data_IF_443261617752
#
_entry.id   IF_443261617752
#
_cell.length_a   1.000
_cell.length_b   1.000
_cell.length_c   1.000
_cell.angle_alpha   90.00
_cell.angle_beta   90.00
_cell.angle_gamma   90.00
#
_symmetry.space_group_name_H-M   'P 1'
#
loop_
_entity.id
_entity.type
_entity.pdbx_description
1 polymer ?
#
# COMPACT_ATOMS: atom_id res chain seq x y z
N UNK A 1 1.67 -13.20 -18.19
CA UNK A 1 3.67 -12.72 -18.64
C UNK A 1 4.12 -13.15 -17.12
N UNK A 2 4.45 -14.55 -17.63
CA UNK A 2 5.35 -14.89 -16.31
C UNK A 2 7.07 -14.46 -16.02
N UNK A 3 7.80 -13.55 -15.68
CA UNK A 3 8.97 -13.41 -14.97
C UNK A 3 9.28 -14.33 -14.08
N UNK A 4 10.28 -15.24 -14.10
CA UNK A 4 11.19 -15.60 -13.39
C UNK A 4 12.07 -14.69 -12.83
N UNK A 5 11.64 -14.79 -11.06
CA UNK A 5 12.87 -13.56 -10.38
C UNK A 5 13.78 -14.56 -9.64
N UNK A 6 14.84 -13.91 -9.15
CA UNK A 6 16.29 -14.44 -8.95
C UNK A 6 15.40 -14.52 -7.14
N UNK A 7 15.62 -15.41 -6.22
CA UNK A 7 15.76 -15.86 -4.99
C UNK A 7 15.52 -14.45 -3.91
N UNK A 8 17.13 -13.70 -4.10
CA UNK A 8 17.00 -12.56 -3.93
C UNK A 8 16.39 -11.13 -4.09
N UNK A 9 15.22 -11.64 -5.30
CA UNK A 9 14.57 -10.41 -5.51
C UNK A 9 13.52 -11.02 -4.63
N UNK A 10 12.58 -12.10 -5.06
CA UNK A 10 11.70 -12.71 -4.12
C UNK A 10 11.42 -12.14 -2.69
N UNK A 11 12.94 -13.11 -2.06
CA UNK A 11 13.16 -12.18 -0.66
C UNK A 11 12.84 -10.45 -0.44
N UNK A 12 13.34 -10.09 -1.46
CA UNK A 12 12.81 -8.80 -1.10
C UNK A 12 11.36 -7.87 -1.28
N UNK A 13 10.63 -8.62 -2.52
CA UNK A 13 9.97 -8.45 -2.32
C UNK A 13 9.00 -9.19 -1.58
N UNK A 14 9.04 -10.18 -0.43
CA UNK A 14 8.63 -10.34 0.99
C UNK A 14 8.80 -9.95 1.98
N UNK A 15 9.55 -9.01 1.98
CA UNK A 15 10.02 -8.43 3.10
C UNK A 15 9.16 -7.04 2.97
N UNK A 16 9.10 -6.32 1.88
CA UNK A 16 8.70 -5.22 1.02
C UNK A 16 7.33 -5.55 1.46
N UNK A 17 6.74 -6.74 1.20
CA UNK A 17 5.20 -7.21 1.39
C UNK A 17 4.85 -7.36 3.04
N UNK A 18 5.51 -7.55 3.81
CA UNK A 18 5.62 -7.20 5.18
C UNK A 18 5.48 -6.01 5.66
N UNK A 19 6.52 -5.27 5.56
CA UNK A 19 6.65 -3.92 5.99
C UNK A 19 5.58 -2.89 4.98
N UNK A 20 4.96 -3.02 3.79
CA UNK A 20 3.92 -2.74 3.43
C UNK A 20 2.19 -2.80 4.35
N UNK A 21 2.52 -4.12 4.60
CA UNK A 21 1.37 -4.71 5.52
C UNK A 21 1.54 -3.90 7.12
N UNK A 22 2.40 -3.38 7.54
CA UNK A 22 2.65 -2.36 8.52
C UNK A 22 2.25 -1.04 8.60
N UNK A 23 2.29 -0.62 7.66
CA UNK A 23 1.91 0.98 6.90
C UNK A 23 1.34 0.96 5.92
N UNK A 24 0.00 0.10 5.96
CA UNK A 24 -1.26 0.40 5.01
C UNK A 24 -2.63 0.86 6.30
N UNK A 25 -2.27 1.06 7.36
CA UNK A 25 -3.14 1.11 8.25
C UNK A 25 -2.78 2.95 8.53
N UNK A 26 -3.88 3.85 8.51
CA UNK A 26 -3.76 5.08 8.51
C UNK A 26 -5.18 5.53 10.27
N UNK A 27 -4.25 6.21 10.58
CA UNK A 27 -5.15 6.77 11.82
C UNK A 27 -6.46 7.83 11.06
N UNK A 28 -7.27 8.25 12.23
CA UNK A 28 -8.43 9.27 11.58
C UNK A 28 -7.65 10.83 11.71
N UNK A 29 -6.37 11.32 11.51
CA UNK A 29 -5.46 12.42 11.64
C UNK A 29 -4.73 12.28 10.78
N UNK A 30 -4.74 11.28 9.41
CA UNK A 30 -3.93 10.77 8.44
C UNK A 30 -2.94 10.45 8.17
N UNK A 31 -2.44 10.02 10.17
CA UNK A 31 -0.95 9.62 9.88
C UNK A 31 -0.93 8.27 10.11
N UNK A 32 0.15 7.47 9.47
CA UNK A 32 0.32 6.11 9.78
C UNK A 32 0.52 5.58 10.96
N UNK A 33 -0.74 4.26 11.20
CA UNK A 33 -0.10 3.72 12.40
C UNK A 33 1.26 3.08 12.87
N UNK A 34 1.94 2.77 11.68
CA UNK A 34 3.26 2.08 11.82
C UNK A 34 4.23 3.26 12.12
N UNK A 35 4.46 4.50 11.50
CA UNK A 35 5.52 5.25 12.14
C UNK A 35 4.86 6.86 12.41
N UNK A 36 3.85 7.12 12.71
CA UNK A 36 3.68 8.18 12.61
C UNK A 36 3.69 9.24 11.99
N UNK A 37 4.10 9.04 10.72
CA UNK A 37 4.49 10.03 9.56
C UNK A 37 2.81 10.42 8.53
N UNK A 38 2.96 11.44 8.38
CA UNK A 38 1.76 11.59 7.07
C UNK A 38 1.82 10.78 6.29
N UNK A 39 0.12 10.25 5.90
CA UNK A 39 -0.09 9.47 4.92
C UNK A 39 0.14 9.98 3.67
N UNK A 40 0.84 9.53 2.22
CA UNK A 40 1.42 7.85 2.37
C UNK A 40 2.78 8.30 3.00
N UNK A 41 3.85 7.56 4.03
CA UNK A 41 4.66 7.81 4.71
C UNK A 41 5.83 7.41 4.19
N UNK A 42 6.67 7.92 4.90
CA UNK A 42 8.18 7.79 3.41
C UNK A 42 8.68 6.23 3.15
N UNK A 43 8.00 5.33 4.64
CA UNK A 43 8.54 4.22 4.56
C UNK A 43 7.26 3.14 3.46
N UNK A 44 5.59 3.92 3.57
CA UNK A 44 5.21 3.10 2.55
C UNK A 44 5.74 3.76 1.23
N UNK A 45 5.82 4.75 0.56
CA UNK A 45 6.84 5.19 -0.48
C UNK A 45 7.83 4.62 -1.10
N UNK A 46 8.53 4.19 0.23
CA UNK A 46 10.11 3.13 -0.31
C UNK A 46 9.62 1.89 -0.81
N UNK A 47 8.61 1.01 -0.02
CA UNK A 47 8.27 -0.17 -0.16
C UNK A 47 7.45 -0.26 -1.34
N UNK A 48 6.92 0.36 -2.05
CA UNK A 48 6.12 0.51 -2.98
C UNK A 48 7.58 0.72 -4.19
N UNK A 49 8.17 1.38 -4.15
CA UNK A 49 9.05 1.65 -5.23
C UNK A 49 10.02 0.36 -5.40
N UNK A 50 9.86 -0.42 -4.00
CA UNK A 50 10.91 -2.17 -4.08
C UNK A 50 9.66 -2.99 -5.34
N UNK A 51 8.69 -3.30 -4.95
CA UNK A 51 7.75 -3.91 -6.03
C UNK A 51 7.47 -2.55 -7.45
N UNK A 52 7.55 -1.53 -7.61
CA UNK A 52 7.68 -0.92 -9.16
C UNK A 52 8.69 -1.31 -9.67
N UNK A 53 9.78 -1.82 -9.02
CA UNK A 53 11.61 -1.91 -9.34
C UNK A 53 11.47 -3.31 -9.92
N UNK A 54 10.86 -4.38 -9.60
CA UNK A 54 10.56 -5.89 -10.07
C UNK A 54 9.00 -5.84 -11.12
N UNK A 55 8.73 -4.62 -11.34
CA UNK A 55 7.31 -4.80 -12.16
C UNK A 55 5.89 -5.94 -11.19
N UNK A 56 6.10 -5.83 -10.06
CA UNK A 56 5.48 -6.88 -9.17
C UNK A 56 4.27 -5.92 -8.51
N UNK A 57 2.81 -6.05 -7.92
CA UNK A 57 2.29 -5.89 -7.35
C UNK A 57 2.05 -6.21 -5.78
N UNK A 58 1.94 -5.89 -4.82
CA UNK A 58 2.13 -5.67 -3.69
C UNK A 58 0.76 -7.11 -3.60
N UNK A 59 1.11 -8.10 -2.76
CA UNK A 59 -0.39 -8.94 -2.28
C UNK A 59 -1.16 -8.27 -1.27
N UNK A 60 -2.59 -8.59 -1.62
CA UNK A 60 -3.42 -8.33 -0.99
C UNK A 60 -4.30 -9.62 -0.10
N UNK A 61 -4.23 -9.93 1.39
CA UNK A 61 -4.54 -11.07 1.94
C UNK A 61 -5.57 -10.91 2.59
N UNK A 62 -7.01 -11.15 1.94
CA UNK A 62 -8.31 -10.55 3.03
C UNK A 62 -8.17 -11.52 4.70
N UNK A 63 -8.78 -10.71 5.16
CA UNK A 63 -8.55 -11.15 6.66
C UNK A 63 -7.05 -10.73 7.49
N UNK A 64 -6.13 -10.99 6.82
CA UNK A 64 -4.83 -10.67 7.33
C UNK A 64 -4.65 -8.66 7.29
N UNK A 65 -4.67 -8.08 5.85
CA UNK A 65 -4.01 -6.47 5.77
C UNK A 65 -5.39 -5.92 5.81
N UNK A 66 -4.72 -5.25 6.67
CA UNK A 66 -5.67 -4.11 7.39
C UNK A 66 -5.39 -2.80 6.63
N UNK A 67 -6.77 -2.08 6.37
CA UNK A 67 -6.50 -0.84 5.60
C UNK A 67 -7.20 0.16 6.50
N UNK A 68 -6.64 1.34 6.22
CA UNK A 68 -7.30 2.26 7.15
C UNK A 68 -8.74 2.96 6.66
N UNK A 69 -9.28 3.13 7.72
CA UNK A 69 -10.44 3.78 6.88
C UNK A 69 -10.15 5.32 7.08
N UNK A 70 -9.63 5.95 6.13
CA UNK A 70 -9.27 7.25 5.13
C UNK A 70 -10.47 7.21 4.69
N UNK A 71 -11.09 8.71 5.78
CA UNK A 71 -13.02 9.41 4.68
C UNK A 71 -12.26 9.58 3.76
N UNK A 72 -12.53 9.15 2.74
CA UNK A 72 -12.41 10.10 1.12
C UNK A 72 -13.29 11.08 1.69
N UNK A 73 -12.82 12.55 1.86
CA UNK A 73 -14.16 13.21 1.94
C UNK A 73 -14.49 13.17 0.37
N UNK A 74 -16.17 13.28 0.16
CA UNK A 74 -16.54 13.09 -1.26
C UNK A 74 -16.25 13.72 -1.48
N UNK A 75 -15.11 14.24 -2.85
CA UNK A 75 -15.04 15.87 -3.79
C UNK A 75 -16.25 15.92 -4.33
N UNK A 76 -17.30 16.72 -4.28
CA UNK A 76 -17.94 17.01 -4.79
C UNK A 76 -17.93 17.01 -6.21
N UNK A 77 -18.30 15.66 -6.84
CA UNK A 77 -18.69 15.25 -8.07
C UNK A 77 -19.79 14.56 -8.21
N UNK A 78 -20.33 15.58 -8.85
CA UNK A 78 -21.70 14.63 -9.10
C UNK A 78 -21.09 13.39 -9.81
N UNK A 79 -22.64 12.34 -9.50
CA UNK A 79 -22.09 11.07 -10.09
C UNK A 79 -22.53 10.48 -11.43
N UNK A 80 -21.41 10.34 -11.66
CA UNK A 80 -21.31 9.84 -13.42
C UNK A 80 -22.69 9.19 -13.75
N UNK A 81 -23.55 9.05 -13.01
CA UNK A 81 -24.80 8.20 -13.68
C UNK A 81 -26.09 9.10 -13.87
N UNK A 82 -25.71 10.47 -13.39
CA UNK A 82 -26.87 11.46 -13.67
C UNK A 82 -26.65 12.20 -14.81
N UNK A 83 -26.35 11.67 -16.16
CA UNK A 83 -25.81 12.11 -17.29
C UNK A 83 -27.28 11.86 -18.32
#
# INVERSE_FOLDING_TARGET
MTAYLSRIALDSLDRAQAELERHLVSGLDGRCLGCRGLEPCGTRTRTEAVFAQYHQLPRRRPGITKVGLRRIEATDRRPWFER
#
